data_IF_763510312222
#
_entry.id   IF_763510312222
#
_cell.length_a   1.000
_cell.length_b   1.000
_cell.length_c   1.000
_cell.angle_alpha   90.00
_cell.angle_beta   90.00
_cell.angle_gamma   90.00
#
_symmetry.space_group_name_H-M   'P 1'
#
loop_
_entity.id
_entity.type
_entity.pdbx_description
1 polymer ?
#
# COMPACT_ATOMS: atom_id res chain seq x y z
N UNK A 1 -38.31 28.37 10.72
CA UNK A 1 -37.36 28.05 9.81
C UNK A 1 -36.31 29.34 10.06
N UNK A 2 -35.38 29.31 11.33
CA UNK A 2 -34.25 29.88 11.19
C UNK A 2 -33.08 29.37 11.38
N UNK A 3 -32.43 29.81 9.98
CA UNK A 3 -30.78 29.27 9.65
C UNK A 3 -29.95 29.33 10.55
N UNK A 4 -29.16 28.08 11.56
CA UNK A 4 -27.99 28.36 12.24
C UNK A 4 -27.07 28.07 11.39
N UNK A 5 -26.29 29.24 10.84
CA UNK A 5 -24.95 29.50 10.36
C UNK A 5 -24.00 29.06 11.67
N UNK A 6 -22.67 28.63 11.51
CA UNK A 6 -21.88 28.60 11.81
C UNK A 6 -21.62 29.43 13.56
N UNK A 7 -21.72 28.88 14.46
CA UNK A 7 -21.23 29.52 15.78
C UNK A 7 -19.71 28.61 16.12
N UNK A 8 -18.68 30.27 16.49
CA UNK A 8 -17.21 29.62 16.98
C UNK A 8 -17.53 29.87 18.31
N UNK A 9 -16.75 28.86 18.87
CA UNK A 9 -16.79 29.09 20.56
C UNK A 9 -15.08 28.97 20.62
N UNK A 10 -14.42 30.31 21.14
CA UNK A 10 -13.43 30.35 21.40
C UNK A 10 -13.28 30.14 23.60
N UNK A 11 -12.26 30.00 23.57
CA UNK A 11 -11.71 29.22 25.00
C UNK A 11 -10.88 30.37 25.49
N UNK A 12 -11.62 31.74 26.37
CA UNK A 12 -10.81 32.45 26.99
C UNK A 12 -10.90 31.87 28.19
N UNK A 13 -9.51 31.58 29.06
CA UNK A 13 -9.26 31.31 30.55
C UNK A 13 -8.69 32.29 31.17
N UNK A 14 -9.81 33.35 31.66
CA UNK A 14 -9.14 34.74 32.58
C UNK A 14 -9.13 34.01 34.17
N UNK A 15 -8.48 33.68 34.47
CA UNK A 15 -8.37 33.45 35.60
C UNK A 15 -8.53 34.60 36.56
N UNK A 16 -9.51 34.85 37.51
CA UNK A 16 -9.80 36.08 37.59
C UNK A 16 -9.96 35.60 39.69
N UNK A 17 -8.93 35.68 40.48
CA UNK A 17 -8.56 35.18 41.64
C UNK A 17 -9.44 36.15 42.34
N UNK A 18 -10.83 35.65 42.97
CA UNK A 18 -11.79 36.38 43.42
C UNK A 18 -12.04 34.89 45.21
N UNK A 19 -11.24 35.12 46.18
CA UNK A 19 -11.10 34.10 47.14
C UNK A 19 -11.60 32.69 47.22
N UNK A 20 -10.48 31.30 46.91
CA UNK A 20 -10.27 30.41 47.71
C UNK A 20 -10.75 29.34 46.52
N UNK A 21 -11.32 29.45 45.54
CA UNK A 21 -12.19 28.16 45.05
C UNK A 21 -12.02 28.80 43.12
N UNK A 22 -11.71 27.70 42.67
CA UNK A 22 -11.38 27.93 41.38
C UNK A 22 -12.77 27.72 40.66
N UNK A 23 -13.08 28.67 39.89
CA UNK A 23 -14.54 28.43 39.07
C UNK A 23 -14.12 28.46 37.45
N UNK A 24 -14.55 27.70 37.26
CA UNK A 24 -14.70 27.18 35.49
C UNK A 24 -15.90 28.31 34.72
N UNK A 25 -15.63 29.41 33.94
CA UNK A 25 -16.38 30.20 33.83
C UNK A 25 -16.20 29.77 32.15
N UNK A 26 -17.67 29.28 31.50
CA UNK A 26 -18.10 29.43 30.05
C UNK A 26 -18.41 30.49 29.37
N UNK A 27 -17.85 31.13 28.10
CA UNK A 27 -18.68 31.99 27.27
C UNK A 27 -19.02 31.51 26.24
N UNK A 28 -20.33 32.11 25.88
CA UNK A 28 -20.97 31.37 24.42
C UNK A 28 -20.95 33.07 24.38
N UNK A 29 -20.53 32.71 22.66
CA UNK A 29 -20.91 34.53 22.22
C UNK A 29 -22.13 34.19 21.10
N UNK A 30 -23.46 35.29 21.56
CA UNK A 30 -24.68 35.20 20.70
C UNK A 30 -24.20 36.43 20.18
N UNK A 31 -24.88 36.61 18.91
CA UNK A 31 -24.92 37.66 18.42
C UNK A 31 -25.63 39.17 18.74
N UNK A 32 -25.98 39.34 20.13
CA UNK A 32 -25.82 40.02 20.61
C UNK A 32 -25.66 40.08 21.95
N UNK A 33 -24.40 39.46 22.53
CA UNK A 33 -23.27 39.72 23.34
C UNK A 33 -23.06 38.56 24.17
N UNK A 34 -22.20 39.02 25.08
CA UNK A 34 -21.32 37.78 26.09
C UNK A 34 -22.32 37.17 26.75
N UNK A 35 -22.53 36.17 27.41
CA UNK A 35 -22.85 35.90 28.93
C UNK A 35 -22.57 34.79 29.59
N UNK A 36 -21.72 35.00 30.32
CA UNK A 36 -20.74 34.49 31.46
C UNK A 36 -21.63 33.57 32.36
N UNK A 37 -21.53 32.42 32.86
CA UNK A 37 -22.19 31.38 33.38
C UNK A 37 -21.43 30.64 34.13
N UNK A 38 -22.16 30.11 35.49
CA UNK A 38 -21.20 29.16 36.27
C UNK A 38 -22.00 27.64 36.08
N UNK A 39 -21.32 26.47 35.88
CA UNK A 39 -21.99 25.55 35.51
C UNK A 39 -22.77 24.79 36.17
N UNK A 40 -22.60 25.51 37.48
CA UNK A 40 -23.09 24.42 38.78
C UNK A 40 -24.79 25.65 38.82
N UNK A 41 -24.75 26.58 38.39
CA UNK A 41 -25.61 27.32 38.48
C UNK A 41 -27.17 27.20 37.10
N UNK A 42 -26.71 25.94 36.16
CA UNK A 42 -27.85 25.84 35.17
C UNK A 42 -28.92 24.73 35.84
N UNK A 43 -29.77 25.07 35.43
CA UNK A 43 -31.05 23.72 35.33
C UNK A 43 -30.75 22.77 34.43
N UNK A 44 -31.37 21.23 35.13
CA UNK A 44 -30.81 20.44 34.01
C UNK A 44 -31.34 20.41 32.98
N UNK A 45 -32.53 21.19 32.81
CA UNK A 45 -33.40 21.33 31.85
C UNK A 45 -33.38 22.45 31.26
N UNK A 46 -31.93 23.63 31.27
CA UNK A 46 -32.28 24.39 30.45
C UNK A 46 -31.57 23.94 29.05
N UNK A 47 -31.66 24.89 28.41
CA UNK A 47 -31.15 24.98 26.81
C UNK A 47 -29.88 25.17 26.89
N UNK A 48 -29.63 25.93 27.89
CA UNK A 48 -27.72 25.87 27.85
C UNK A 48 -26.93 24.64 29.12
N UNK A 49 -28.00 24.10 29.69
CA UNK A 49 -27.58 22.47 30.36
C UNK A 49 -27.46 21.80 28.73
N UNK A 50 -28.14 21.50 28.03
CA UNK A 50 -28.20 20.91 26.90
C UNK A 50 -26.81 21.05 26.09
N UNK A 51 -26.56 22.49 26.07
CA UNK A 51 -25.31 23.02 24.66
C UNK A 51 -24.27 22.81 25.27
N UNK A 52 -24.23 22.35 26.84
CA UNK A 52 -22.92 22.31 27.14
C UNK A 52 -22.59 20.96 27.50
N UNK A 53 -23.48 19.97 27.60
CA UNK A 53 -23.31 18.81 27.78
C UNK A 53 -23.53 18.18 26.05
N UNK A 54 -23.95 18.72 25.05
CA UNK A 54 -23.78 18.21 23.67
C UNK A 54 -22.26 18.70 23.71
N UNK A 55 -21.38 19.74 23.96
CA UNK A 55 -19.97 20.43 23.91
C UNK A 55 -19.19 19.64 24.49
N UNK A 56 -19.67 19.06 25.98
CA UNK A 56 -19.05 18.14 26.40
C UNK A 56 -18.76 16.41 25.74
N UNK A 57 -19.98 16.19 25.45
CA UNK A 57 -20.09 15.07 24.34
C UNK A 57 -18.71 15.01 23.05
N UNK A 58 -19.21 16.34 22.16
CA UNK A 58 -18.09 16.73 21.22
C UNK A 58 -16.35 16.45 21.69
N UNK A 59 -15.82 16.62 22.84
CA UNK A 59 -15.51 16.43 23.33
C UNK A 59 -14.16 15.32 23.56
N UNK A 60 -14.86 14.89 24.19
CA UNK A 60 -14.10 13.33 24.54
C UNK A 60 -13.89 12.41 23.68
N UNK A 61 -12.83 11.75 23.93
CA UNK A 61 -12.56 10.80 22.44
C UNK A 61 -12.68 9.38 22.89
N UNK A 62 -13.91 9.06 22.14
CA UNK A 62 -14.78 7.88 22.30
C UNK A 62 -14.06 6.75 20.95
N UNK A 63 -13.80 7.44 19.98
CA UNK A 63 -12.91 6.50 19.36
C UNK A 63 -11.54 6.16 18.93
N UNK A 64 -11.03 4.66 19.25
CA UNK A 64 -9.94 4.46 19.59
C UNK A 64 -9.59 3.32 18.06
N UNK A 65 -8.33 3.71 17.57
CA UNK A 65 -7.83 2.88 16.81
C UNK A 65 -6.99 1.81 17.19
N UNK A 66 -6.77 0.67 16.88
CA UNK A 66 -6.21 -0.20 16.96
C UNK A 66 -5.45 -1.08 15.63
N UNK A 67 -4.55 -1.42 15.59
CA UNK A 67 -3.16 -0.72 15.96
C UNK A 67 -3.13 0.91 15.99
N UNK A 68 -2.60 1.61 16.49
CA UNK A 68 -2.85 3.26 16.70
C UNK A 68 -1.78 3.55 15.27
N UNK A 69 -1.69 4.92 14.75
CA UNK A 69 -1.28 5.39 13.34
C UNK A 69 0.49 4.95 13.38
N UNK A 70 1.37 4.45 12.66
CA UNK A 70 2.81 4.19 12.92
C UNK A 70 3.14 3.66 11.74
N UNK A 71 4.10 3.05 11.86
CA UNK A 71 5.07 2.56 11.03
C UNK A 71 4.95 1.18 11.25
N UNK A 72 4.68 -0.18 10.00
CA UNK A 72 4.18 -1.24 10.05
C UNK A 72 5.35 -2.25 9.53
N UNK A 73 6.18 -3.27 9.96
CA UNK A 73 6.77 -4.53 9.11
C UNK A 73 6.21 -5.65 9.51
N UNK A 74 4.98 -5.23 9.85
CA UNK A 74 4.05 -6.60 9.40
C UNK A 74 2.57 -6.60 9.11
N UNK A 75 1.75 -7.54 8.71
CA UNK A 75 0.67 -7.27 8.51
C UNK A 75 -0.39 -6.96 9.32
N UNK A 76 -1.38 -5.79 9.05
CA UNK A 76 -2.24 -5.37 10.21
C UNK A 76 -3.84 -5.35 9.82
N UNK A 77 -4.26 -5.29 10.59
CA UNK A 77 -6.02 -4.88 10.42
C UNK A 77 -6.25 -3.83 11.70
N UNK A 78 -6.84 -3.28 10.92
CA UNK A 78 -6.81 -1.88 11.81
C UNK A 78 -8.46 -1.75 12.23
N UNK A 79 -8.81 -2.16 13.48
CA UNK A 79 -10.07 -2.01 14.28
C UNK A 79 -10.19 -0.50 14.88
N UNK A 80 -11.59 0.07 14.38
CA UNK A 80 -12.04 1.04 15.17
C UNK A 80 -13.02 0.45 16.03
N UNK A 81 -13.20 1.13 17.38
CA UNK A 81 -14.01 0.84 18.50
C UNK A 81 -14.38 1.72 18.64
N UNK A 82 -15.69 2.04 19.66
CA UNK A 82 -16.41 3.39 20.06
C UNK A 82 -16.18 2.96 21.90
N UNK A 83 -16.35 3.60 22.50
CA UNK A 83 -16.91 3.68 24.57
C UNK A 83 -18.71 3.70 24.11
N UNK A 84 -18.91 4.56 23.14
CA UNK A 84 -20.27 4.79 23.05
C UNK A 84 -21.60 3.59 22.38
N UNK A 85 -22.77 3.39 23.43
CA UNK A 85 -23.47 2.72 23.18
C UNK A 85 -24.00 3.05 21.79
N UNK A 86 -25.04 2.34 21.10
CA UNK A 86 -25.95 2.13 20.41
C UNK A 86 -25.86 3.72 19.14
N UNK A 87 -24.54 3.38 18.69
CA UNK A 87 -23.86 4.37 17.81
C UNK A 87 -23.63 3.69 16.27
N UNK A 88 -23.66 4.01 15.32
CA UNK A 88 -22.63 3.94 13.96
C UNK A 88 -21.50 4.75 13.57
N UNK A 89 -20.45 3.88 13.36
CA UNK A 89 -19.28 4.52 13.05
C UNK A 89 -19.01 4.70 11.96
N UNK A 90 -18.70 5.90 11.25
CA UNK A 90 -18.97 6.64 9.50
C UNK A 90 -17.23 6.82 9.87
N UNK A 91 -16.51 6.52 8.65
CA UNK A 91 -14.98 7.16 8.32
C UNK A 91 -14.65 7.49 6.97
N UNK A 92 -13.75 8.25 6.87
CA UNK A 92 -12.85 8.44 5.95
C UNK A 92 -11.56 8.18 5.34
N UNK A 93 -11.24 8.03 4.52
CA UNK A 93 -9.67 7.38 4.62
C UNK A 93 -8.77 8.54 3.86
N UNK A 94 -9.46 9.43 3.14
CA UNK A 94 -8.68 10.66 2.20
C UNK A 94 -8.63 11.89 3.27
N UNK A 95 -8.64 11.90 4.60
CA UNK A 95 -8.62 12.99 5.57
C UNK A 95 -9.60 13.61 5.65
N UNK A 96 -10.26 13.50 4.87
CA UNK A 96 -12.04 14.10 4.71
C UNK A 96 -12.80 14.10 6.36
N UNK A 97 -13.74 15.16 6.88
CA UNK A 97 -14.30 15.13 7.64
C UNK A 97 -15.57 13.95 7.62
N UNK A 98 -15.60 13.08 7.81
CA UNK A 98 -16.59 11.91 7.74
C UNK A 98 -18.15 12.80 7.90
N UNK A 99 -19.33 12.03 6.89
CA UNK A 99 -20.70 12.63 7.15
C UNK A 99 -21.52 11.35 7.25
N UNK A 100 -22.41 11.72 7.25
CA UNK A 100 -23.83 11.21 7.20
C UNK A 100 -23.59 9.73 6.15
N UNK A 101 -23.41 10.07 5.39
CA UNK A 101 -23.21 9.66 3.99
C UNK A 101 -21.99 8.92 3.69
N UNK A 102 -20.85 9.32 4.47
CA UNK A 102 -19.78 8.19 4.42
C UNK A 102 -20.20 7.06 5.06
N UNK A 103 -18.70 5.70 4.34
CA UNK A 103 -19.39 4.27 4.78
C UNK A 103 -18.97 4.07 5.92
N UNK A 104 -20.17 3.07 6.45
CA UNK A 104 -20.22 2.69 8.00
C UNK A 104 -18.94 2.13 8.33
N UNK A 105 -18.10 1.56 8.94
CA UNK A 105 -17.33 1.13 9.23
C UNK A 105 -18.31 -0.59 10.04
N UNK A 106 -17.66 -1.81 8.81
CA UNK A 106 -18.23 -2.87 9.58
C UNK A 106 -17.33 -4.26 9.58
N UNK A 107 -15.85 -3.97 9.66
CA UNK A 107 -15.11 -4.83 9.90
C UNK A 107 -14.19 -3.82 9.73
N UNK A 108 -12.77 -4.99 9.83
CA UNK A 108 -11.29 -4.35 10.09
C UNK A 108 -10.96 -3.88 8.83
N UNK A 109 -9.86 -2.69 8.47
CA UNK A 109 -9.65 -2.19 7.56
C UNK A 109 -8.12 -2.83 7.35
N UNK A 110 -7.42 -3.36 6.41
CA UNK A 110 -6.19 -3.70 6.13
C UNK A 110 -5.51 -2.46 5.72
N UNK A 111 -4.32 -2.53 6.35
CA UNK A 111 -3.38 -1.36 6.37
C UNK A 111 -2.44 -1.29 5.07
N UNK A 112 -2.92 -2.21 4.17
CA UNK A 112 -2.64 -1.64 2.55
C UNK A 112 -3.77 -0.90 1.91
N UNK A 113 -5.07 -0.72 2.42
CA UNK A 113 -5.80 0.20 2.05
C UNK A 113 -5.47 1.60 2.75
N UNK A 114 -4.95 1.74 4.07
CA UNK A 114 -4.38 2.83 4.74
C UNK A 114 -3.79 3.71 4.60
N UNK A 115 -2.08 2.66 4.24
CA UNK A 115 -1.12 3.12 4.23
C UNK A 115 -0.54 4.51 2.97
N UNK A 116 0.12 5.27 3.41
CA UNK A 116 0.38 6.66 3.18
C UNK A 116 -0.84 7.88 3.37
N UNK A 117 -2.35 7.29 3.89
CA UNK A 117 -3.44 7.90 4.12
C UNK A 117 -3.82 8.21 5.41
N UNK A 118 -5.10 9.07 5.56
CA UNK A 118 -5.29 9.84 6.85
C UNK A 118 -6.77 8.76 7.01
N UNK A 119 -6.93 8.42 8.07
CA UNK A 119 -8.02 7.43 9.06
C UNK A 119 -8.68 8.42 9.44
N UNK A 120 -10.31 8.76 9.04
CA UNK A 120 -10.68 9.82 10.65
C UNK A 120 -12.29 9.10 10.46
N UNK A 121 -12.81 9.44 11.54
CA UNK A 121 -14.00 8.73 11.78
C UNK A 121 -14.74 9.48 13.06
N UNK A 122 -15.92 9.16 12.73
CA UNK A 122 -17.04 9.84 14.02
C UNK A 122 -18.19 9.24 14.10
N UNK A 123 -18.82 8.68 15.44
CA UNK A 123 -20.17 8.11 15.65
C UNK A 123 -21.04 9.55 15.18
N UNK A 124 -22.15 7.99 14.58
CA UNK A 124 -23.83 9.05 14.25
C UNK A 124 -24.41 8.07 15.01
N UNK A 125 -25.78 8.60 15.59
CA UNK A 125 -27.10 8.04 16.75
C UNK A 125 -27.85 9.02 16.09
N UNK A 126 -29.13 8.10 15.55
CA UNK A 126 -30.62 8.20 14.98
C UNK A 126 -29.93 9.77 13.90
N UNK A 127 -28.89 9.72 12.87
CA UNK A 127 -28.39 10.68 11.83
C UNK A 127 -27.73 12.12 12.28
N UNK A 128 -27.39 11.83 13.73
CA UNK A 128 -26.63 13.03 14.19
C UNK A 128 -25.17 12.17 14.67
N UNK A 129 -24.47 13.39 14.54
CA UNK A 129 -23.13 13.18 15.35
C UNK A 129 -23.23 12.74 16.92
N UNK A 130 -22.56 12.05 17.21
CA UNK A 130 -22.50 11.72 18.60
C UNK A 130 -21.14 11.52 19.59
N UNK A 131 -20.34 12.12 18.50
CA UNK A 131 -18.78 12.21 19.01
C UNK A 131 -18.03 13.22 18.47
N UNK A 132 -17.02 13.41 18.55
CA UNK A 132 -15.74 13.85 18.19
C UNK A 132 -15.52 13.19 17.01
N UNK A 133 -15.22 14.05 15.74
CA UNK A 133 -13.98 14.02 14.33
C UNK A 133 -12.83 12.96 15.20
N UNK A 134 -12.88 11.91 15.06
CA UNK A 134 -11.23 11.22 15.34
C UNK A 134 -10.59 11.10 14.53
N UNK A 135 -9.40 11.60 14.36
CA UNK A 135 -7.98 11.48 13.45
C UNK A 135 -7.15 10.10 13.82
N UNK A 136 -6.94 9.04 12.93
CA UNK A 136 -5.46 8.09 13.03
C UNK A 136 -4.45 8.68 13.04
N UNK A 137 -3.69 9.80 12.41
CA UNK A 137 -3.05 9.69 11.75
C UNK A 137 -2.73 8.81 10.62
N UNK A 138 -1.56 8.93 10.18
CA UNK A 138 -1.07 8.59 9.13
C UNK A 138 -0.50 6.92 9.00
N UNK A 139 -0.92 5.77 8.49
CA UNK A 139 -0.48 4.56 8.36
C UNK A 139 0.61 4.25 7.48
N UNK A 140 1.75 4.01 7.90
CA UNK A 140 2.73 3.41 6.81
C UNK A 140 3.35 1.86 6.90
N UNK A 141 3.76 1.27 5.93
CA UNK A 141 3.95 -0.04 5.99
C UNK A 141 5.08 -0.44 5.11
N UNK A 142 6.08 -1.29 5.43
CA UNK A 142 7.18 -1.29 4.60
C UNK A 142 6.86 -2.34 3.49
N UNK A 143 8.14 -2.42 2.51
CA UNK A 143 7.68 -3.03 1.40
C UNK A 143 8.11 -4.61 1.25
N UNK A 144 7.71 -5.11 0.99
CA UNK A 144 8.06 -6.59 0.51
C UNK A 144 9.63 -7.00 0.34
N UNK A 145 10.08 -7.95 0.77
CA UNK A 145 11.33 -7.98 0.31
C UNK A 145 11.32 -8.80 -1.07
N UNK A 146 12.51 -9.26 -1.88
CA UNK A 146 12.74 -9.14 -3.43
C UNK A 146 12.68 -11.01 -2.88
N UNK A 147 13.01 -11.52 -1.80
CA UNK A 147 13.56 -13.16 -1.14
C UNK A 147 15.08 -13.37 -1.94
N UNK A 148 15.69 -12.01 -2.63
CA UNK A 148 17.11 -12.24 -2.66
C UNK A 148 17.79 -12.72 -1.41
N UNK A 149 18.79 -13.60 -1.61
CA UNK A 149 19.48 -13.82 -0.02
C UNK A 149 20.78 -14.46 -0.78
N UNK A 150 21.79 -15.01 0.48
CA UNK A 150 23.24 -15.98 0.09
C UNK A 150 22.80 -16.74 -1.01
N UNK A 151 23.57 -16.71 -2.14
CA UNK A 151 23.61 -17.86 -3.14
C UNK A 151 24.46 -18.83 -2.91
N UNK A 152 24.28 -19.86 -3.29
CA UNK A 152 24.84 -21.22 -3.15
C UNK A 152 26.66 -20.74 -3.76
N UNK A 153 26.45 -20.04 -4.76
CA UNK A 153 27.47 -19.80 -6.22
C UNK A 153 28.43 -18.08 -5.85
N UNK A 154 27.95 -18.00 -4.75
CA UNK A 154 28.55 -16.56 -4.40
C UNK A 154 28.10 -16.07 -3.31
N UNK A 155 29.59 -15.09 -3.02
CA UNK A 155 29.30 -14.55 -1.48
C UNK A 155 29.33 -13.03 -2.02
N UNK A 156 27.72 -12.29 -1.24
CA UNK A 156 27.08 -11.10 -1.41
C UNK A 156 28.49 -10.28 -0.63
N UNK A 157 28.46 -9.29 -1.04
CA UNK A 157 28.38 -7.78 -0.37
C UNK A 157 28.15 -7.27 0.43
N UNK A 158 28.11 -6.92 1.60
CA UNK A 158 27.16 -6.52 2.60
C UNK A 158 26.66 -5.09 2.07
N UNK A 159 26.72 -4.25 1.01
CA UNK A 159 25.91 -3.30 0.15
C UNK A 159 24.98 -3.93 -0.77
N UNK A 160 24.78 -5.26 -0.74
CA UNK A 160 23.71 -6.11 -1.34
C UNK A 160 22.46 -6.37 -0.55
N UNK A 161 21.11 -6.24 -1.71
CA UNK A 161 20.02 -6.29 -1.67
C UNK A 161 19.94 -8.18 -0.61
N UNK A 162 20.66 -8.94 -1.52
CA UNK A 162 20.58 -10.25 -0.92
C UNK A 162 21.22 -10.50 0.62
N UNK A 163 22.22 -9.26 1.13
CA UNK A 163 22.75 -9.11 2.20
C UNK A 163 21.81 -7.96 3.66
N UNK A 164 21.49 -7.34 2.83
CA UNK A 164 20.55 -6.27 3.73
C UNK A 164 19.48 -6.89 4.04
N UNK A 165 18.88 -7.47 3.26
CA UNK A 165 17.27 -7.82 3.61
C UNK A 165 16.38 -7.14 3.93
N UNK A 166 16.17 -5.98 3.32
CA UNK A 166 15.37 -4.89 3.60
C UNK A 166 13.83 -5.02 2.95
N UNK A 167 13.05 -5.08 3.98
CA UNK A 167 11.37 -5.30 4.04
C UNK A 167 10.78 -6.32 4.72
N UNK A 168 9.73 -6.82 4.33
CA UNK A 168 9.09 -7.72 4.88
C UNK A 168 8.94 -9.07 4.20
N UNK A 169 9.29 -9.80 4.91
CA UNK A 169 9.57 -11.17 4.30
C UNK A 169 8.27 -11.99 3.78
N UNK A 170 7.72 -11.89 2.53
CA UNK A 170 6.58 -13.01 2.01
C UNK A 170 6.66 -14.15 3.28
N UNK A 171 5.30 -14.34 3.47
CA UNK A 171 5.10 -15.38 4.45
C UNK A 171 3.23 -15.98 4.12
N UNK A 172 3.16 -17.38 3.84
CA UNK A 172 2.13 -18.25 3.58
C UNK A 172 1.47 -19.35 4.24
N UNK A 173 0.32 -19.00 4.35
CA UNK A 173 -0.18 -20.38 5.05
C UNK A 173 -1.31 -20.93 4.10
N UNK A 174 -0.72 -22.46 3.54
CA UNK A 174 -1.38 -23.24 2.79
C UNK A 174 -0.41 -24.62 2.35
N UNK A 175 -1.25 -25.07 1.28
CA UNK A 175 -2.60 -25.05 0.91
C UNK A 175 -3.81 -25.22 1.83
N UNK A 176 -4.50 -24.61 2.16
CA UNK A 176 -5.80 -24.51 3.13
C UNK A 176 -6.98 -25.51 2.18
N UNK A 177 -7.39 -27.02 2.82
CA UNK A 177 -8.64 -27.20 2.03
C UNK A 177 -9.87 -26.43 2.69
N UNK A 178 -11.26 -25.73 2.14
CA UNK A 178 -12.02 -25.74 3.06
C UNK A 178 -12.84 -26.93 3.25
N UNK A 179 -13.50 -26.70 4.94
CA UNK A 179 -14.39 -27.68 5.53
C UNK A 179 -15.40 -27.88 4.39
N UNK A 180 -15.91 -27.41 3.75
CA UNK A 180 -17.29 -27.83 3.44
C UNK A 180 -17.23 -28.11 1.95
N UNK A 181 -16.17 -27.16 0.93
CA UNK A 181 -16.01 -27.12 -0.27
C UNK A 181 -15.01 -27.86 -0.44
N UNK A 182 -14.94 -29.99 -0.33
CA UNK A 182 -13.21 -30.44 0.02
C UNK A 182 -12.85 -30.35 -1.20
N UNK A 183 -13.07 -29.67 -2.74
CA UNK A 183 -12.36 -29.23 -4.04
C UNK A 183 -11.71 -27.73 -3.69
N UNK A 184 -12.29 -27.12 -2.58
CA UNK A 184 -11.76 -25.84 -2.76
C UNK A 184 -10.73 -25.82 -2.27
N UNK A 185 -8.83 -25.33 -2.70
CA UNK A 185 -8.06 -24.88 -1.56
C UNK A 185 -7.53 -23.47 -2.18
N UNK A 186 -7.15 -22.73 -1.01
CA UNK A 186 -6.81 -21.49 -1.08
C UNK A 186 -5.42 -21.20 -0.20
N UNK A 187 -4.26 -19.97 -0.66
CA UNK A 187 -2.85 -19.85 0.26
C UNK A 187 -3.69 -18.59 0.82
N UNK A 188 -3.01 -18.77 2.30
CA UNK A 188 -3.37 -16.85 2.60
C UNK A 188 -2.00 -17.03 2.51
N UNK A 189 -1.83 -15.30 2.49
CA UNK A 189 -0.78 -14.82 2.25
C UNK A 189 -0.48 -13.52 3.58
N UNK A 190 0.24 -13.83 4.55
CA UNK A 190 0.03 -13.38 5.82
C UNK A 190 0.88 -12.36 5.89
N UNK A 191 1.59 -12.04 4.87
CA UNK A 191 2.43 -10.43 4.15
C UNK A 191 1.59 -9.39 3.73
N UNK A 192 0.62 -9.94 2.91
CA UNK A 192 -0.46 -8.75 2.51
C UNK A 192 -1.82 -9.17 2.94
N UNK A 193 -2.11 -10.07 3.68
CA UNK A 193 -3.62 -10.65 3.82
C UNK A 193 -4.35 -11.06 2.67
N UNK A 194 -4.05 -11.08 1.29
CA UNK A 194 -4.41 -11.44 0.58
C UNK A 194 -4.72 -13.21 0.54
N UNK A 195 -5.74 -13.82 -0.52
CA UNK A 195 -5.80 -14.47 -0.79
C UNK A 195 -5.92 -15.30 -1.52
N UNK A 196 -5.46 -16.28 -1.75
CA UNK A 196 -5.29 -16.99 -3.55
C UNK A 196 -5.65 -18.41 -3.28
N UNK A 197 -6.21 -18.17 -5.08
CA UNK A 197 -6.74 -19.66 -5.09
C UNK A 197 -5.55 -20.84 -5.29
N UNK A 198 -5.52 -21.83 -4.81
CA UNK A 198 -4.40 -22.38 -4.44
C UNK A 198 -3.66 -23.16 -5.81
N UNK A 199 -4.17 -23.34 -6.70
CA UNK A 199 -3.61 -23.82 -8.41
C UNK A 199 -4.48 -22.64 -8.83
N UNK A 200 -3.47 -22.76 -10.30
CA UNK A 200 -4.05 -22.10 -11.44
C UNK A 200 -5.46 -22.99 -11.89
N UNK A 201 -5.96 -21.95 -12.53
CA UNK A 201 -7.58 -22.09 -13.50
C UNK A 201 -7.41 -23.39 -14.42
N UNK A 202 -8.17 -24.39 -14.18
CA UNK A 202 -8.16 -25.69 -14.96
C UNK A 202 -7.61 -26.52 -14.20
N UNK A 203 -6.94 -26.64 -12.73
CA UNK A 203 -5.94 -27.32 -11.66
C UNK A 203 -7.24 -27.22 -10.68
N UNK A 204 -7.62 -28.51 -10.27
CA UNK A 204 -8.56 -28.68 -9.30
C UNK A 204 -8.31 -29.36 -7.79
N UNK A 205 -7.22 -29.89 -8.13
CA UNK A 205 -6.99 -30.93 -6.37
C UNK A 205 -6.07 -29.59 -5.74
N UNK A 206 -5.67 -30.47 -4.28
CA UNK A 206 -4.77 -29.87 -3.39
C UNK A 206 -3.16 -29.55 -4.11
N UNK A 207 -2.83 -30.96 -4.51
CA UNK A 207 -1.24 -30.77 -4.71
C UNK A 207 -1.49 -30.42 -6.60
N UNK A 208 -2.58 -29.85 -7.42
CA UNK A 208 -2.70 -29.29 -8.50
C UNK A 208 -2.45 -30.03 -9.63
N UNK A 209 -2.76 -31.20 -9.11
CA UNK A 209 -2.35 -32.53 -10.49
C UNK A 209 -3.95 -32.74 -10.90
N UNK A 210 -3.82 -33.42 -11.92
CA UNK A 210 -5.13 -33.70 -12.49
C UNK A 210 -5.66 -32.64 -13.03
N UNK A 211 -6.35 -32.95 -14.40
CA UNK A 211 -6.92 -31.36 -15.32
C UNK A 211 -5.93 -31.32 -16.17
N UNK A 212 -6.19 -29.37 -16.67
CA UNK A 212 -5.24 -29.17 -17.27
C UNK A 212 -5.14 -27.47 -17.00
N UNK A 213 -4.08 -26.86 -17.09
CA UNK A 213 -3.95 -25.96 -16.84
C UNK A 213 -4.86 -25.42 -18.10
N UNK A 214 -5.84 -24.40 -17.46
CA UNK A 214 -5.91 -23.49 -18.82
C UNK A 214 -5.69 -22.12 -19.02
N UNK A 215 -4.79 -21.62 -20.02
CA UNK A 215 -4.71 -20.47 -20.81
C UNK A 215 -5.82 -20.11 -21.23
N UNK A 216 -5.71 -18.50 -21.01
CA UNK A 216 -7.22 -18.07 -22.09
C UNK A 216 -6.60 -16.53 -22.17
N UNK A 217 -7.15 -15.89 -23.13
CA UNK A 217 -6.80 -14.79 -23.55
C UNK A 217 -7.55 -13.63 -22.58
N UNK A 218 -6.85 -12.62 -22.59
CA UNK A 218 -7.04 -11.25 -21.35
C UNK A 218 -8.34 -11.16 -21.15
N UNK A 219 -9.37 -10.98 -22.46
CA UNK A 219 -10.89 -10.80 -22.08
C UNK A 219 -11.74 -12.26 -21.71
N UNK A 220 -11.43 -13.23 -21.46
CA UNK A 220 -11.99 -14.27 -21.13
C UNK A 220 -11.00 -14.50 -19.34
N UNK A 221 -10.25 -14.14 -18.79
CA UNK A 221 -10.38 -14.15 -17.74
C UNK A 221 -10.81 -13.47 -16.81
N UNK A 222 -12.15 -12.36 -17.31
CA UNK A 222 -12.91 -11.53 -16.95
C UNK A 222 -14.57 -12.68 -16.81
N UNK A 223 -14.46 -12.79 -18.19
CA UNK A 223 -16.15 -13.31 -18.67
C UNK A 223 -16.04 -15.26 -18.90
N UNK A 224 -14.93 -15.83 -19.10
CA UNK A 224 -14.85 -16.90 -19.06
C UNK A 224 -15.33 -17.84 -18.19
N UNK A 225 -15.62 -18.99 -18.22
CA UNK A 225 -16.21 -20.09 -17.43
C UNK A 225 -15.21 -20.76 -16.53
N UNK A 226 -13.43 -20.38 -16.38
CA UNK A 226 -12.71 -20.32 -16.00
C UNK A 226 -12.11 -18.96 -15.59
N UNK A 227 -12.74 -18.31 -15.70
CA UNK A 227 -12.21 -17.17 -15.42
C UNK A 227 -12.13 -16.89 -13.33
N UNK A 228 -11.79 -15.66 -13.44
CA UNK A 228 -11.46 -15.31 -11.48
C UNK A 228 -13.01 -15.22 -11.70
N UNK A 229 -14.03 -14.56 -12.09
CA UNK A 229 -15.07 -13.89 -11.97
C UNK A 229 -16.14 -14.98 -11.70
N UNK A 230 -15.62 -16.22 -12.37
CA UNK A 230 -16.66 -17.61 -12.67
C UNK A 230 -16.65 -17.91 -11.03
N UNK A 231 -15.74 -17.79 -10.41
CA UNK A 231 -15.80 -18.24 -9.12
C UNK A 231 -16.38 -17.87 -7.86
N UNK A 232 -16.97 -17.32 -7.88
CA UNK A 232 -17.87 -16.04 -7.33
C UNK A 232 -19.48 -16.69 -7.31
N UNK A 233 -19.69 -18.09 -8.21
CA UNK A 233 -21.34 -18.61 -8.68
C UNK A 233 -20.74 -19.51 -7.98
N UNK A 234 -19.55 -19.93 -7.90
CA UNK A 234 -19.62 -21.77 -7.36
C UNK A 234 -20.21 -22.17 -6.06
N UNK A 235 -20.20 -23.60 -6.11
CA UNK A 235 -20.64 -24.19 -4.22
C UNK A 235 -22.29 -23.40 -4.36
N UNK A 236 -23.22 -23.09 -5.51
CA UNK A 236 -24.29 -22.66 -5.27
C UNK A 236 -25.07 -21.43 -5.06
N UNK A 237 -23.63 -20.70 -5.78
CA UNK A 237 -23.78 -18.88 -5.40
C UNK A 237 -22.97 -18.78 -4.33
N UNK A 238 -22.58 -19.69 -3.09
CA UNK A 238 -21.65 -19.35 -2.11
C UNK A 238 -20.17 -18.55 -2.56
N UNK A 239 -19.83 -18.83 -3.43
CA UNK A 239 -18.28 -18.44 -4.10
C UNK A 239 -17.70 -19.16 -3.53
N UNK A 240 -15.89 -19.66 -4.68
CA UNK A 240 -15.40 -20.31 -3.83
C UNK A 240 -14.45 -20.48 -2.83
N UNK A 241 -14.53 -21.30 -1.91
CA UNK A 241 -14.22 -21.74 -0.27
C UNK A 241 -14.82 -20.80 -0.29
N UNK A 242 -16.17 -20.64 -0.22
CA UNK A 242 -17.14 -19.50 0.78
C UNK A 242 -17.19 -17.80 0.40
N UNK A 243 -16.49 -17.88 -0.34
CA UNK A 243 -15.26 -16.07 -1.07
C UNK A 243 -16.35 -16.12 -2.47
N UNK A 244 -16.53 -14.55 -2.21
CA UNK A 244 -17.21 -14.08 -3.73
C UNK A 244 -16.76 -12.51 -4.48
N UNK A 245 -15.97 -12.73 -3.75
CA UNK A 245 -14.49 -11.39 -4.34
C UNK A 245 -13.19 -11.90 -5.18
N UNK A 246 -13.38 -12.81 -5.40
CA UNK A 246 -12.53 -13.47 -6.52
C UNK A 246 -12.42 -12.57 -7.79
N UNK A 247 -11.06 -12.15 -8.23
CA UNK A 247 -10.74 -11.29 -9.28
C UNK A 247 -9.47 -11.39 -10.05
N UNK A 248 -8.78 -11.21 -10.70
CA UNK A 248 -7.72 -11.13 -11.66
C UNK A 248 -6.75 -10.18 -10.75
N UNK A 249 -5.60 -10.62 -10.51
CA UNK A 249 -5.20 -9.73 -9.61
C UNK A 249 -4.17 -8.55 -10.76
N UNK A 250 -3.62 -7.80 -9.91
CA UNK A 250 -3.08 -6.64 -10.07
C UNK A 250 -1.68 -7.05 -10.67
N UNK A 251 -1.10 -5.97 -10.95
CA UNK A 251 0.60 -6.77 -11.31
C UNK A 251 1.25 -6.95 -10.17
N UNK A 252 0.70 -5.49 -9.14
CA UNK A 252 1.95 -5.22 -8.02
C UNK A 252 1.45 -6.58 -7.22
N UNK A 253 -0.13 -7.19 -7.58
CA UNK A 253 -0.11 -8.35 -6.37
C UNK A 253 0.41 -9.53 -6.58
N UNK A 254 -0.02 -9.78 -8.61
CA UNK A 254 1.20 -10.88 -8.70
C UNK A 254 2.31 -10.67 -8.46
N UNK A 255 2.44 -9.65 -8.72
CA UNK A 255 4.22 -9.73 -8.91
C UNK A 255 4.69 -9.75 -7.41
N UNK A 256 4.21 -9.68 -6.14
CA UNK A 256 4.29 -9.59 -4.81
C UNK A 256 4.68 -10.76 -4.56
N UNK A 257 4.27 -12.00 -5.59
CA UNK A 257 4.68 -13.56 -5.34
C UNK A 257 5.80 -14.08 -5.70
N UNK A 258 6.67 -13.32 -6.79
CA UNK A 258 8.00 -13.51 -6.87
C UNK A 258 8.88 -13.57 -6.27
N UNK A 259 9.64 -14.35 -6.50
CA UNK A 259 11.02 -14.49 -5.18
C UNK A 259 12.32 -14.47 -6.54
N UNK A 260 12.87 -13.35 -6.17
CA UNK A 260 14.40 -13.02 -6.87
C UNK A 260 15.10 -13.85 -6.48
N UNK A 261 15.61 -13.93 -5.34
CA UNK A 261 16.39 -15.03 -5.18
C UNK A 261 16.36 -16.62 -5.05
N UNK A 262 15.75 -17.30 -5.86
CA UNK A 262 15.33 -18.44 -6.00
C UNK A 262 16.35 -18.66 -7.36
N UNK A 263 16.76 -19.49 -7.24
CA UNK A 263 17.57 -20.46 -8.43
C UNK A 263 17.18 -21.42 -9.80
N UNK A 264 15.95 -21.36 -9.38
CA UNK A 264 15.15 -22.34 -10.31
C UNK A 264 14.08 -21.75 -10.83
N UNK A 265 13.17 -21.95 -11.72
CA UNK A 265 12.47 -22.35 -12.53
C UNK A 265 11.28 -23.01 -12.05
N UNK A 266 10.05 -22.56 -11.50
CA UNK A 266 9.69 -21.40 -11.25
C UNK A 266 9.92 -20.50 -10.12
N UNK A 267 10.06 -18.69 -10.28
CA UNK A 267 10.71 -18.15 -9.31
C UNK A 267 9.71 -17.51 -8.22
N UNK A 268 8.79 -18.53 -7.46
CA UNK A 268 8.33 -18.69 -6.72
C UNK A 268 8.03 -19.72 -5.52
N UNK A 269 7.56 -19.55 -4.44
CA UNK A 269 7.43 -20.50 -3.66
C UNK A 269 6.17 -21.36 -4.24
N UNK A 270 7.03 -22.40 -4.59
CA UNK A 270 6.56 -23.65 -5.59
C UNK A 270 5.95 -24.84 -4.48
N UNK A 271 6.56 -24.86 -3.22
CA UNK A 271 5.77 -25.69 -1.81
C UNK A 271 4.16 -25.05 -2.18
N UNK A 272 4.23 -23.77 -1.90
CA UNK A 272 3.07 -23.15 -1.14
C UNK A 272 1.91 -23.36 -2.70
N UNK A 273 2.60 -22.40 -3.73
CA UNK A 273 1.79 -22.34 -5.19
C UNK A 273 2.15 -23.73 -6.22
N UNK A 274 1.77 -24.65 -5.99
CA UNK A 274 2.72 -26.02 -6.64
C UNK A 274 2.03 -25.51 -8.19
N UNK A 275 2.41 -26.11 -8.92
CA UNK A 275 2.06 -26.01 -10.91
C UNK A 275 1.86 -24.83 -11.29
N UNK A 276 2.82 -24.18 -10.87
CA UNK A 276 3.03 -22.58 -10.96
C UNK A 276 3.87 -22.42 -12.54
N UNK A 277 3.41 -22.33 -13.92
CA UNK A 277 4.11 -21.92 -14.63
C UNK A 277 5.58 -21.54 -14.81
N UNK A 278 6.36 -21.70 -15.53
CA UNK A 278 7.52 -20.95 -15.88
C UNK A 278 7.32 -20.03 -16.86
N UNK A 279 5.84 -19.00 -16.84
CA UNK A 279 5.23 -18.35 -18.39
C UNK A 279 4.51 -17.35 -17.51
N UNK A 280 4.24 -16.91 -18.75
CA UNK A 280 2.83 -15.83 -17.94
C UNK A 280 1.74 -15.81 -17.70
N UNK A 281 1.56 -15.19 -16.52
CA UNK A 281 0.60 -14.98 -15.79
C UNK A 281 -0.33 -13.87 -16.24
N UNK A 282 -1.42 -13.53 -16.48
CA UNK A 282 -2.24 -12.21 -16.55
C UNK A 282 -2.43 -11.59 -15.38
N UNK A 283 -2.19 -10.33 -15.66
CA UNK A 283 -2.70 -9.33 -14.48
C UNK A 283 -3.76 -8.49 -14.89
N UNK A 284 -4.78 -7.84 -13.93
CA UNK A 284 -5.94 -7.12 -14.15
C UNK A 284 -5.18 -5.46 -14.82
N UNK A 285 -3.94 -5.66 -14.99
CA UNK A 285 -3.06 -4.23 -15.22
C UNK A 285 -3.56 -3.75 -16.49
N UNK A 286 -4.16 -3.04 -17.40
CA UNK A 286 -3.98 -2.62 -18.69
C UNK A 286 -2.98 -2.21 -18.87
N UNK A 287 -1.99 -1.42 -20.33
CA UNK A 287 -0.87 -0.70 -20.25
C UNK A 287 -1.65 0.62 -20.86
N UNK A 288 -0.98 1.13 -20.47
CA UNK A 288 -1.49 2.86 -20.23
C UNK A 288 -1.45 3.52 -21.75
N UNK A 289 -0.67 3.19 -22.47
CA UNK A 289 -0.35 3.38 -23.89
C UNK A 289 -1.43 2.94 -24.90
N UNK A 290 -1.10 1.82 -24.81
CA UNK A 290 -2.24 0.47 -25.48
C UNK A 290 -2.93 -0.42 -25.28
N UNK A 291 -4.52 0.09 -25.56
CA UNK A 291 -5.40 -0.69 -24.90
C UNK A 291 -5.83 -2.15 -25.23
N UNK A 292 -4.90 -2.50 -26.54
CA UNK A 292 -4.74 -3.84 -26.49
C UNK A 292 -3.82 -4.74 -26.56
N UNK A 293 -3.09 -3.97 -25.08
CA UNK A 293 -2.52 -4.81 -24.06
C UNK A 293 -2.07 -4.55 -22.90
N UNK A 294 -2.26 -5.76 -22.20
CA UNK A 294 -1.69 -5.76 -20.65
C UNK A 294 -1.09 -6.43 -20.35
N UNK A 295 -0.39 -6.19 -18.75
CA UNK A 295 0.99 -6.40 -17.85
C UNK A 295 0.65 -8.20 -17.44
N UNK A 296 1.25 -8.91 -17.77
CA UNK A 296 1.64 -10.39 -16.83
C UNK A 296 2.92 -9.98 -16.43
N UNK A 297 2.88 -11.47 -15.25
CA UNK A 297 3.78 -11.70 -14.68
C UNK A 297 4.75 -13.17 -14.86
N UNK A 298 5.68 -13.12 -15.59
CA UNK A 298 6.53 -14.19 -15.97
C UNK A 298 7.22 -15.29 -14.75
N UNK A 299 7.03 -15.90 -14.74
CA UNK A 299 7.49 -16.25 -13.39
C UNK A 299 8.94 -17.54 -14.26
N UNK A 300 9.36 -17.15 -14.71
CA UNK A 300 10.50 -17.87 -15.06
C UNK A 300 11.91 -17.36 -15.32
N UNK A 301 11.22 -16.05 -15.36
CA UNK A 301 12.43 -14.32 -15.17
C UNK A 301 11.46 -13.86 -13.82
N UNK A 302 11.11 -13.61 -13.53
CA UNK A 302 10.44 -12.71 -12.55
C UNK A 302 10.26 -11.20 -13.35
N UNK A 303 9.92 -11.52 -14.41
CA UNK A 303 9.74 -10.23 -15.60
C UNK A 303 7.64 -9.81 -15.19
N UNK A 304 8.07 -8.40 -16.03
CA UNK A 304 6.74 -8.05 -16.47
C UNK A 304 6.11 -7.68 -17.25
N UNK A 305 6.27 -8.63 -18.32
CA UNK A 305 6.00 -8.17 -19.63
C UNK A 305 5.06 -7.50 -20.58
N UNK A 306 4.75 -7.02 -21.50
CA UNK A 306 3.49 -6.60 -21.86
C UNK A 306 3.02 -7.48 -22.81
N UNK A 307 1.89 -8.17 -23.04
CA UNK A 307 1.98 -8.89 -23.85
C UNK A 307 0.30 -8.36 -24.42
N UNK A 308 0.08 -9.09 -26.28
CA UNK A 308 -0.92 -8.41 -26.70
C UNK A 308 -2.78 -9.33 -25.79
N UNK A 309 -3.57 -8.91 -25.98
CA UNK A 309 -4.44 -9.50 -24.92
C UNK A 309 -5.21 -10.78 -25.30
N UNK A 310 -4.77 -10.78 -26.73
CA UNK A 310 -5.60 -12.22 -27.69
C UNK A 310 -4.27 -13.13 -27.45
N UNK A 311 -3.54 -13.15 -26.81
CA UNK A 311 -2.34 -14.36 -26.34
C UNK A 311 -3.12 -14.98 -25.37
N UNK A 312 -2.64 -16.06 -25.22
CA UNK A 312 -3.27 -17.20 -24.07
C UNK A 312 -2.18 -17.03 -23.17
N UNK A 313 -2.46 -17.53 -21.78
CA UNK A 313 -1.71 -16.70 -20.98
C UNK A 313 -2.28 -17.33 -19.45
N UNK A 314 -1.83 -18.02 -18.55
CA UNK A 314 -1.72 -18.76 -17.27
C UNK A 314 -2.61 -17.31 -16.25
N UNK A 315 -3.51 -18.22 -15.52
CA UNK A 315 -4.90 -17.19 -14.58
C UNK A 315 -3.93 -17.70 -13.08
N UNK A 316 -3.92 -17.30 -12.18
CA UNK A 316 -3.61 -17.05 -10.66
C UNK A 316 -5.00 -16.56 -10.40
N UNK A 317 -5.91 -16.46 -8.89
CA UNK A 317 -7.25 -15.77 -8.74
C UNK A 317 -6.49 -15.58 -7.34
N UNK A 318 -7.08 -14.60 -7.00
CA UNK A 318 -7.14 -13.64 -5.78
C UNK A 318 -8.65 -12.96 -5.20
N UNK A 319 -8.42 -13.01 -3.95
CA UNK A 319 -9.81 -12.42 -3.09
C UNK A 319 -8.90 -11.62 -2.00
N UNK A 320 -9.50 -10.57 -1.65
CA UNK A 320 -9.90 -9.89 -0.28
C UNK A 320 -9.50 -8.25 -1.04
N UNK A 321 -8.83 -7.20 -0.20
CA UNK A 321 -8.70 -5.89 -0.54
C UNK A 321 -7.92 -5.66 -2.01
N UNK A 322 -8.50 -4.90 -2.79
CA UNK A 322 -7.65 -4.42 -3.57
C UNK A 322 -6.29 -3.88 -3.47
N UNK A 323 -5.24 -4.21 -3.59
CA UNK A 323 -4.00 -3.84 -2.77
C UNK A 323 -3.46 -2.50 -3.80
N UNK A 324 -3.97 -1.41 -3.51
CA UNK A 324 -3.48 0.38 -3.66
C UNK A 324 -2.42 -0.02 -3.75
N UNK A 325 -1.11 -0.43 -4.45
CA UNK A 325 0.39 -0.33 -4.30
C UNK A 325 0.16 1.82 -5.31
N UNK A 326 -0.91 1.26 -5.43
CA UNK A 326 -2.06 2.82 -6.32
C UNK A 326 -1.93 3.83 -5.35
N UNK A 327 -1.32 4.81 -5.27
CA UNK A 327 -1.08 5.51 -4.56
C UNK A 327 0.06 6.81 -4.09
N UNK A 328 0.93 7.41 -4.96
CA UNK A 328 2.11 8.05 -5.02
C UNK A 328 1.40 9.07 -3.79
N UNK A 329 2.30 9.16 -2.74
CA UNK A 329 2.02 9.82 -1.59
C UNK A 329 3.64 10.36 -1.75
N UNK A 330 4.06 10.82 -2.30
CA UNK A 330 5.05 11.50 -2.24
C UNK A 330 5.02 12.81 -1.43
N UNK A 331 6.23 13.02 -1.06
CA UNK A 331 6.46 14.58 -0.17
C UNK A 331 8.14 15.10 -0.46
N UNK A 332 7.80 15.99 -1.04
CA UNK A 332 9.59 16.31 -1.33
C UNK A 332 9.23 17.05 -0.20
N UNK A 333 10.49 16.71 0.93
CA UNK A 333 11.09 17.59 1.86
C UNK A 333 12.09 18.86 1.56
N UNK A 334 12.11 19.49 0.30
CA UNK A 334 12.86 20.52 -0.03
C UNK A 334 14.36 20.68 0.46
N UNK A 335 14.51 19.61 1.06
CA UNK A 335 16.20 19.08 0.95
C UNK A 335 16.99 18.30 0.17
N UNK A 336 16.28 18.21 -0.29
CA UNK A 336 17.07 17.00 -1.91
C UNK A 336 16.30 15.75 -1.54
N UNK A 337 15.70 15.53 -0.67
CA UNK A 337 15.08 13.97 -0.46
C UNK A 337 13.48 14.29 -0.21
N UNK A 338 13.14 13.22 -0.88
CA UNK A 338 11.41 12.61 -1.04
C UNK A 338 10.76 11.73 -0.45
N UNK A 339 10.10 11.92 0.45
CA UNK A 339 9.38 10.76 1.42
C UNK A 339 8.33 9.99 0.77
N UNK A 340 8.15 8.60 0.87
CA UNK A 340 7.55 7.72 -0.15
C UNK A 340 6.79 7.75 1.35
N UNK A 341 5.04 8.34 1.77
CA UNK A 341 4.27 8.15 2.63
C UNK A 341 3.44 7.27 2.72
N UNK A 342 3.51 6.24 2.25
CA UNK A 342 3.00 4.55 2.15
C UNK A 342 4.01 3.70 2.87
N UNK A 343 5.22 3.86 2.23
CA UNK A 343 6.33 2.79 2.32
C UNK A 343 7.23 3.28 3.43
N UNK A 344 7.50 4.53 4.24
CA UNK A 344 7.84 4.93 5.15
C UNK A 344 9.41 4.99 4.14
N UNK A 345 9.73 5.14 3.02
CA UNK A 345 11.03 5.41 2.76
C UNK A 345 11.60 6.37 2.59
N UNK A 346 12.71 6.69 2.41
CA UNK A 346 13.05 8.31 1.72
C UNK A 346 13.72 8.13 0.44
N UNK A 347 14.02 8.68 -0.02
CA UNK A 347 14.41 9.05 -1.65
C UNK A 347 15.18 10.00 -1.54
N UNK A 348 16.54 9.90 -2.87
CA UNK A 348 17.02 10.85 -3.13
C UNK A 348 16.14 11.36 -4.15
N UNK A 349 15.86 12.57 -3.86
CA UNK A 349 14.61 13.45 -5.20
C UNK A 349 15.57 13.51 -7.00
N UNK A 350 17.19 13.72 -6.82
CA UNK A 350 17.48 14.23 -7.76
C UNK A 350 18.10 12.88 -8.58
N UNK A 351 18.65 12.54 -9.65
CA UNK A 351 19.34 11.49 -9.96
C UNK A 351 21.19 11.68 -9.90
N UNK A 352 22.15 10.69 -9.61
CA UNK A 352 22.96 10.40 -9.27
C UNK A 352 23.73 11.63 -10.20
N UNK A 353 24.27 12.70 -9.74
CA UNK A 353 25.52 13.72 -10.50
C UNK A 353 24.85 15.20 -11.23
N UNK A 354 23.21 15.22 -10.35
CA UNK A 354 22.41 16.23 -10.67
C UNK A 354 22.18 17.37 -9.11
N UNK A 355 22.25 18.64 -9.20
CA UNK A 355 21.67 19.55 -8.03
C UNK A 355 20.73 18.85 -7.45
N UNK A 356 20.63 18.59 -5.83
CA UNK A 356 20.14 17.62 -4.75
C UNK A 356 18.96 18.70 -5.09
N UNK A 357 18.49 19.73 -5.22
CA UNK A 357 17.08 20.77 -4.82
C UNK A 357 16.22 20.64 -6.36
N UNK A 358 16.84 21.18 -7.58
CA UNK A 358 15.83 21.35 -8.46
C UNK A 358 16.08 20.13 -9.56
N UNK A 359 16.92 18.97 -9.13
CA UNK A 359 17.59 18.24 -10.42
C UNK A 359 18.01 18.79 -11.83
N UNK A 360 18.49 19.98 -11.69
CA UNK A 360 19.41 20.48 -12.93
C UNK A 360 21.00 19.81 -13.11
N UNK A 361 21.26 20.37 -14.30
CA UNK A 361 22.55 19.23 -14.82
C UNK A 361 22.31 18.03 -15.38
N UNK A 362 23.67 17.35 -15.25
CA UNK A 362 23.44 16.24 -16.25
C UNK A 362 23.59 15.42 -15.69
N UNK A 363 22.83 14.53 -15.56
CA UNK A 363 22.98 13.17 -14.71
C UNK A 363 24.53 12.14 -14.95
N UNK A 364 25.00 11.46 -14.00
CA UNK A 364 25.64 10.75 -14.54
C UNK A 364 25.60 9.05 -14.47
N UNK A 365 26.68 8.43 -14.59
CA UNK A 365 25.69 6.71 -14.96
C UNK A 365 27.22 6.22 -14.15
N UNK A 366 26.88 5.00 -14.02
CA UNK A 366 27.55 4.04 -13.27
C UNK A 366 27.84 2.42 -13.06
N UNK A 367 28.60 1.84 -13.10
CA UNK A 367 28.84 1.13 -12.98
C UNK A 367 28.39 0.16 -12.11
N UNK A 368 27.36 -1.24 -11.94
CA UNK A 368 26.88 -1.43 -10.42
C UNK A 368 27.64 -1.42 -9.30
N UNK A 369 28.67 -1.93 -9.16
CA UNK A 369 29.80 -1.74 -8.19
C UNK A 369 30.04 -0.18 -7.65
N UNK A 370 30.22 0.55 -8.84
CA UNK A 370 30.47 2.10 -8.71
C UNK A 370 29.17 2.55 -8.55
N UNK A 371 27.52 1.81 -8.26
CA UNK A 371 26.38 2.43 -7.65
C UNK A 371 26.07 2.20 -6.61
N UNK A 372 26.77 1.26 -6.05
CA UNK A 372 26.76 0.76 -4.73
C UNK A 372 27.43 1.73 -3.83
N UNK A 373 29.06 1.89 -4.24
CA UNK A 373 29.45 2.79 -3.33
C UNK A 373 28.94 4.30 -3.65
N UNK A 374 28.63 5.04 -4.70
CA UNK A 374 27.38 6.12 -4.53
C UNK A 374 26.68 5.70 -3.70
N UNK A 375 26.16 5.35 -4.01
CA UNK A 375 24.99 5.44 -2.66
C UNK A 375 25.39 5.40 -0.99
N UNK A 376 25.93 4.22 -0.51
CA UNK A 376 26.91 4.25 0.49
C UNK A 376 27.71 5.14 1.27
N UNK A 377 28.30 6.54 0.38
CA UNK A 377 28.93 7.43 0.94
C UNK A 377 28.20 8.92 0.24
N UNK A 378 26.81 8.48 0.38
CA UNK A 378 26.02 9.86 -0.17
C UNK A 378 25.50 10.05 1.14
N UNK A 379 26.11 11.80 1.58
CA UNK A 379 25.42 12.71 2.70
C UNK A 379 24.33 13.64 1.79
N UNK A 380 23.32 13.63 2.32
CA UNK A 380 22.05 14.21 1.62
C UNK A 380 21.39 14.24 2.99
N UNK A 381 20.42 15.63 3.32
CA UNK A 381 19.25 15.52 3.96
C UNK A 381 19.50 15.37 5.33
N UNK A 382 20.50 15.52 5.58
CA UNK A 382 21.08 15.36 7.02
C UNK A 382 21.60 13.97 6.97
N UNK A 383 21.71 13.12 6.39
CA UNK A 383 21.77 11.71 6.47
C UNK A 383 22.47 10.66 5.88
N UNK A 384 23.50 10.35 6.00
CA UNK A 384 24.61 9.23 5.43
C UNK A 384 24.32 7.90 5.71
N UNK A 385 23.26 7.31 5.53
CA UNK A 385 22.68 5.67 5.69
C UNK A 385 21.95 5.66 4.85
N UNK A 386 22.81 6.25 3.20
CA UNK A 386 21.49 5.73 2.18
C UNK A 386 22.31 5.04 1.31
N UNK A 387 21.51 3.48 0.74
CA UNK A 387 22.10 2.47 -0.24
C UNK A 387 21.41 2.77 -1.25
N UNK A 388 21.69 1.92 -2.51
CA UNK A 388 20.78 1.24 -3.72
C UNK A 388 20.03 0.19 -3.36
N UNK A 389 18.72 1.27 -3.60
CA UNK A 389 17.33 0.07 -3.90
C UNK A 389 17.12 -1.38 -4.07
N UNK A 390 16.55 -1.88 -3.48
CA UNK A 390 16.22 -3.27 -4.16
C UNK A 390 15.24 -3.41 -4.87
N UNK A 391 14.71 -3.99 -5.54
CA UNK A 391 14.10 -4.09 -7.23
C UNK A 391 12.88 -4.00 -6.72
N UNK A 392 11.82 -4.25 -5.33
CA UNK A 392 10.84 -4.19 -5.16
C UNK A 392 10.75 -2.53 -4.31
N UNK A 393 11.55 -1.94 -4.25
CA UNK A 393 11.72 -0.68 -3.51
C UNK A 393 11.68 0.53 -4.89
N UNK A 394 12.56 -0.44 -5.61
CA UNK A 394 12.34 0.89 -6.95
C UNK A 394 11.46 0.75 -7.89
N UNK A 395 10.56 -0.33 -7.95
CA UNK A 395 9.11 -0.72 -8.26
C UNK A 395 8.26 0.23 -8.41
N UNK A 396 8.36 -0.07 -6.46
CA UNK A 396 7.46 1.02 -6.23
C UNK A 396 7.17 2.30 -6.72
N UNK A 397 8.46 2.71 -7.27
CA UNK A 397 8.81 4.36 -8.28
C UNK A 397 7.94 4.43 -9.26
N UNK A 398 7.51 2.85 -9.82
CA UNK A 398 6.74 3.46 -11.96
C UNK A 398 5.62 3.39 -11.71
N UNK A 399 4.80 4.45 -11.75
CA UNK A 399 3.38 4.49 -12.13
C UNK A 399 2.96 3.97 -13.73
N UNK A 400 2.46 2.50 -13.70
CA UNK A 400 1.85 2.56 -14.96
C UNK A 400 0.70 2.59 -14.98
N UNK A 401 -0.30 4.12 -14.54
CA UNK A 401 -1.05 4.66 -15.17
C UNK A 401 -0.80 5.86 -15.79
N UNK A 402 0.95 6.10 -15.61
CA UNK A 402 0.92 7.07 -16.91
C UNK A 402 1.19 6.73 -18.37
N UNK A 403 0.93 7.57 -19.13
CA UNK A 403 0.46 6.65 -20.56
C UNK A 403 1.94 8.11 -21.35
N UNK A 404 2.69 8.17 -20.46
CA UNK A 404 3.90 9.35 -21.11
C UNK A 404 5.25 8.87 -20.09
N UNK A 405 6.03 9.11 -20.97
CA UNK A 405 7.79 8.60 -20.10
C UNK A 405 8.12 9.75 -19.43
N UNK A 406 8.95 9.64 -18.94
CA UNK A 406 9.56 8.49 -17.78
C UNK A 406 7.83 8.21 -16.84
N UNK A 407 7.50 7.13 -16.82
CA UNK A 407 6.63 6.78 -15.44
C UNK A 407 7.14 6.50 -14.15
N UNK A 408 6.92 7.41 -13.78
CA UNK A 408 7.19 8.21 -12.04
C UNK A 408 6.51 9.53 -12.14
N UNK A 409 6.05 9.83 -10.51
CA UNK A 409 6.03 11.15 -9.90
C UNK A 409 6.80 11.98 -10.50
N UNK A 410 6.52 12.79 -11.66
CA UNK A 410 7.74 13.74 -12.13
C UNK A 410 7.44 14.97 -11.05
N UNK A 411 6.44 15.18 -10.76
CA UNK A 411 5.89 16.35 -9.37
C UNK A 411 7.13 15.95 -8.46
N UNK A 412 7.34 15.06 -7.69
CA UNK A 412 8.07 14.86 -6.80
C UNK A 412 9.44 14.20 -6.79
N UNK A 413 10.10 13.53 -8.10
CA UNK A 413 11.27 13.81 -9.09
C UNK A 413 11.35 14.05 -10.67
N UNK A 414 11.51 15.68 -10.40
CA UNK A 414 11.39 16.30 -11.51
C UNK A 414 12.84 15.81 -11.97
N UNK A 415 12.68 16.42 -13.14
CA UNK A 415 14.10 15.95 -14.34
C UNK A 415 14.68 14.31 -14.74
N UNK A 416 13.56 13.97 -14.05
CA UNK A 416 13.55 12.13 -14.37
C UNK A 416 14.06 11.54 -15.72
N UNK A 417 14.75 10.16 -15.94
CA UNK A 417 15.13 10.05 -17.33
C UNK A 417 14.24 8.93 -17.74
N UNK A 418 14.13 8.77 -18.91
CA UNK A 418 13.47 7.48 -19.40
C UNK A 418 14.61 6.51 -19.69
N UNK A 419 15.23 6.22 -18.55
CA UNK A 419 16.07 5.22 -18.56
C UNK A 419 16.27 4.25 -17.77
N UNK A 420 16.87 3.24 -17.81
CA UNK A 420 17.63 2.53 -16.61
C UNK A 420 18.12 2.86 -15.59
N UNK A 421 17.70 2.25 -14.13
CA UNK A 421 18.14 2.55 -12.83
C UNK A 421 18.57 1.07 -12.22
N UNK A 422 19.67 1.21 -11.92
CA UNK A 422 20.54 -0.04 -10.89
C UNK A 422 19.56 -0.16 -9.90
N UNK A 423 19.15 -1.19 -9.24
CA UNK A 423 19.13 -1.77 -7.59
C UNK A 423 20.19 -2.69 -7.44
N UNK A 424 19.84 -2.38 -5.92
CA UNK A 424 21.34 -3.71 -5.73
C UNK A 424 20.62 -5.25 -5.47
N UNK A 425 19.58 -5.64 -5.86
CA UNK A 425 19.33 -6.60 -6.21
C UNK A 425 20.66 -7.83 -7.26
N UNK A 426 21.15 -8.82 -7.09
CA UNK A 426 21.72 -9.59 -8.00
C UNK A 426 21.05 -10.81 -8.38
N UNK A 427 20.96 -10.54 -10.07
CA UNK A 427 20.34 -11.91 -10.32
C UNK A 427 20.78 -13.42 -10.20
N UNK A 428 19.46 -13.38 -9.36
CA UNK A 428 19.64 -15.62 -9.08
C UNK A 428 19.97 -16.33 -9.86
N UNK A 429 19.89 -15.81 -11.26
CA UNK A 429 20.30 -16.47 -12.73
C UNK A 429 21.86 -16.41 -12.88
N UNK A 430 22.38 -15.53 -12.50
CA UNK A 430 23.42 -15.02 -13.34
C UNK A 430 24.29 -14.41 -12.31
N UNK A 431 25.10 -14.13 -11.54
CA UNK A 431 25.68 -13.36 -10.03
C UNK A 431 26.61 -11.85 -11.28
N UNK A 432 26.80 -12.41 -12.57
CA UNK A 432 27.26 -10.96 -13.09
C UNK A 432 26.46 -10.14 -13.53
N UNK A 433 25.29 -10.27 -13.42
CA UNK A 433 23.87 -9.36 -13.64
C UNK A 433 23.50 -8.70 -12.79
N UNK A 434 22.94 -7.82 -12.61
CA UNK A 434 21.94 -7.26 -11.55
C UNK A 434 20.61 -6.98 -11.92
N UNK A 435 19.46 -6.69 -11.35
CA UNK A 435 18.52 -5.78 -11.90
C UNK A 435 18.27 -4.66 -11.78
N UNK A 436 17.94 -3.79 -13.02
CA UNK A 436 17.68 -2.40 -13.15
C UNK A 436 16.27 -2.56 -13.54
N UNK A 437 15.54 -1.14 -13.14
CA UNK A 437 13.87 -0.73 -13.29
C UNK A 437 14.73 0.35 -14.58
N UNK A 438 13.57 0.06 -15.65
CA UNK A 438 13.29 1.24 -16.70
C UNK A 438 11.89 2.25 -16.56
N UNK A 439 11.75 3.61 -16.16
CA UNK A 439 11.37 4.14 -16.34
C UNK A 439 10.52 4.54 -17.87
N UNK A 440 10.61 4.14 -18.43
CA UNK A 440 11.10 4.16 -19.90
C UNK A 440 9.67 3.64 -20.13
N UNK A 441 9.77 2.21 -20.22
CA UNK A 441 9.16 1.29 -20.47
C UNK A 441 7.87 0.10 -18.85
N UNK A 442 8.29 0.29 -18.04
CA UNK A 442 8.04 -0.19 -16.90
C UNK A 442 8.56 -1.57 -16.95
N UNK A 443 9.37 -1.63 -17.80
CA UNK A 443 9.75 -3.20 -17.49
C UNK A 443 11.18 -2.97 -16.35
N UNK A 444 11.08 -4.75 -15.88
CA UNK A 444 12.35 -4.63 -15.06
C UNK A 444 13.33 -6.30 -16.18
N UNK A 445 14.50 -5.52 -16.42
CA UNK A 445 15.30 -6.17 -16.76
C UNK A 445 16.67 -6.63 -15.90
N UNK A 446 17.41 -7.06 -16.60
CA UNK A 446 18.54 -7.64 -15.48
C UNK A 446 19.96 -7.28 -16.45
N UNK A 447 20.89 -6.84 -16.40
CA UNK A 447 21.92 -6.10 -17.26
C UNK A 447 23.59 -6.43 -16.64
N UNK A 448 24.44 -6.85 -17.43
CA UNK A 448 25.80 -6.96 -16.88
C UNK A 448 26.13 -5.89 -15.97
N UNK A 449 26.66 -6.23 -14.46
CA UNK A 449 27.42 -5.42 -13.69
C UNK A 449 28.31 -4.02 -14.03
N UNK A 450 28.84 -4.28 -15.19
CA UNK A 450 29.89 -3.83 -15.96
C UNK A 450 29.04 -2.71 -16.77
N UNK A 451 27.90 -2.88 -16.91
CA UNK A 451 27.12 -1.66 -17.86
C UNK A 451 27.18 -0.34 -17.13
N UNK A 452 26.95 0.97 -17.56
CA UNK A 452 26.62 2.09 -16.75
C UNK A 452 25.44 2.60 -16.92
N UNK A 453 24.69 2.43 -16.18
CA UNK A 453 22.98 2.39 -15.63
C UNK A 453 22.94 3.82 -14.68
N UNK A 454 21.82 4.34 -14.72
CA UNK A 454 21.34 5.66 -13.16
C UNK A 454 21.36 5.00 -12.50
N UNK A 455 21.47 5.79 -11.30
CA UNK A 455 21.52 5.37 -10.03
C UNK A 455 20.52 6.37 -9.12
N UNK A 456 19.37 6.38 -7.89
CA UNK A 456 19.15 6.79 -7.21
C UNK A 456 19.04 6.02 -5.86
N UNK A 457 19.17 6.60 -4.69
CA UNK A 457 19.44 6.35 -3.26
C UNK A 457 18.60 6.40 -2.82
N UNK A 458 18.10 4.98 -1.59
CA UNK A 458 17.16 5.15 -0.72
C UNK A 458 17.90 4.94 1.23
N UNK A 459 16.85 5.12 1.39
CA UNK A 459 16.98 5.02 3.29
C UNK A 459 15.89 4.48 3.50
N UNK A 460 15.77 4.33 4.87
CA UNK A 460 14.74 4.25 5.68
C UNK A 460 14.49 5.15 6.02
N UNK A 461 12.98 5.69 6.98
CA UNK A 461 12.85 6.99 7.81
C UNK A 461 13.54 6.94 9.44
#
# INVERSE_FOLDING_TARGET
>A
MINFGSNFLYKFGVGIKLSKRFYWIHIIYLFWGCIPFKETSLDSNSLLSNLVFLYRLQNVRTIRFDPPSGFYNAFQQIKISSSLQNVSIHYTIDGSDPTIDSPIYSSEISIWNLAGRNLRAVEFRGGVISGRITDSGIYKYSLLKTGAGPLTSYTLSDKEDGFLQKGISQNYTGLIQHPQFTNDYTTKDNSTGLIWKGCYQGLPTSDCSGGGMVLMNWQDTFTGINSCNSLNSLNGGQGYAGIKDWRLPTLEELASLVNYGKETNPRINDTIFPATPGGNSWTRTEQSTNLTSAFAVDFSTGGYPIIIKTTLAAVRCVSGSIQNFRGYQFKDNSNGTVEGLRSGSLWQKCNAGQDALDCSGTPLTYTWTQALDYCDNLILGERSNWRLPNRNELFSLIDYRLATNPMIDVVNFPNSFNDKFWTATTSALDNTRAATASFGTGAFIVDLKTTLNRVRCVTDL
#
